data_IF_735846212869
#
_entry.id   IF_735846212869
#
_cell.length_a   1.000
_cell.length_b   1.000
_cell.length_c   1.000
_cell.angle_alpha   90.00
_cell.angle_beta   90.00
_cell.angle_gamma   90.00
#
_symmetry.space_group_name_H-M   'P 1'
#
loop_
_entity.id
_entity.type
_entity.pdbx_description
1 polymer ?
#
# COMPACT_ATOMS: atom_id res chain seq x y z
N UNK A 1 7.40 -3.67 -19.17
CA UNK A 1 7.51 -5.24 -18.43
C UNK A 1 5.99 -5.46 -17.82
N UNK A 2 5.52 -7.18 -17.62
CA UNK A 2 4.46 -7.98 -17.59
C UNK A 2 4.37 -8.41 -15.91
N UNK A 3 3.03 -8.04 -15.51
CA UNK A 3 2.72 -8.16 -14.01
C UNK A 3 1.43 -8.72 -13.90
N UNK A 4 1.14 -10.23 -13.87
CA UNK A 4 -0.10 -10.98 -14.17
C UNK A 4 -0.51 -10.83 -12.70
N UNK A 5 -1.10 -9.89 -12.02
CA UNK A 5 -0.69 -10.34 -10.47
C UNK A 5 -2.45 -10.45 -9.68
N UNK A 6 -2.69 -11.62 -9.22
CA UNK A 6 -4.65 -12.29 -8.98
C UNK A 6 -4.55 -11.67 -7.60
N UNK A 7 -3.48 -11.77 -6.93
CA UNK A 7 -3.38 -10.96 -5.00
C UNK A 7 -2.50 -10.02 -5.02
N UNK A 8 -2.84 -9.26 -4.22
CA UNK A 8 -1.57 -8.38 -3.37
C UNK A 8 -2.33 -6.80 -2.48
N UNK A 9 -1.26 -6.34 -1.94
CA UNK A 9 -2.23 -5.10 -1.06
C UNK A 9 -0.69 -4.47 -1.20
N UNK A 10 -1.28 -2.73 -1.28
CA UNK A 10 0.07 -1.56 -0.85
C UNK A 10 0.37 -1.59 -2.47
N UNK A 11 0.97 -0.40 -2.06
CA UNK A 11 2.11 -0.07 -3.27
C UNK A 11 3.31 -1.18 -4.07
N UNK A 12 2.85 -1.77 -5.46
CA UNK A 12 3.30 -2.91 -5.60
C UNK A 12 5.03 -2.29 -6.30
N UNK A 13 6.24 -2.42 -5.70
CA UNK A 13 7.64 -1.60 -5.94
C UNK A 13 7.80 -2.20 -7.12
N UNK A 14 8.06 -3.31 -7.70
CA UNK A 14 8.26 -3.76 -9.08
C UNK A 14 7.38 -2.54 -10.09
N UNK A 15 6.60 -2.27 -10.17
CA UNK A 15 5.94 -1.56 -10.87
C UNK A 15 6.09 -0.09 -11.16
N UNK A 16 6.62 0.14 -9.43
CA UNK A 16 6.95 1.46 -9.56
C UNK A 16 8.39 1.65 -10.37
N UNK A 17 9.38 1.04 -9.70
CA UNK A 17 10.45 0.39 -10.21
C UNK A 17 10.66 0.94 -11.75
N UNK A 18 9.89 -0.17 -12.22
CA UNK A 18 9.62 -0.20 -13.69
C UNK A 18 9.31 1.14 -14.21
N UNK A 19 8.36 2.30 -13.74
CA UNK A 19 7.91 3.01 -14.19
C UNK A 19 9.28 4.53 -14.07
N UNK A 20 10.12 4.34 -13.14
CA UNK A 20 11.41 4.48 -12.50
C UNK A 20 12.40 4.50 -13.53
N UNK A 21 12.46 3.36 -14.09
CA UNK A 21 13.65 2.96 -15.10
C UNK A 21 12.72 3.56 -16.73
N UNK A 22 11.53 3.98 -17.01
CA UNK A 22 10.80 4.69 -18.11
C UNK A 22 10.67 3.25 -19.01
N UNK A 23 9.99 2.56 -17.89
CA UNK A 23 9.53 0.45 -18.66
C UNK A 23 8.21 1.01 -18.37
N UNK A 24 7.38 1.10 -19.61
CA UNK A 24 5.99 0.58 -19.41
C UNK A 24 5.48 -1.04 -18.95
N UNK A 25 3.99 -1.33 -18.54
CA UNK A 25 3.71 -2.38 -18.14
C UNK A 25 2.62 -2.86 -18.58
N UNK A 26 2.00 -4.00 -18.70
CA UNK A 26 1.03 -4.28 -18.59
C UNK A 26 0.63 -5.34 -17.17
N UNK A 27 -0.53 -4.35 -16.50
CA UNK A 27 -0.76 -5.51 -14.98
C UNK A 27 -2.29 -5.88 -15.26
N UNK A 28 -2.69 -6.44 -14.47
CA UNK A 28 -4.08 -6.36 -13.55
C UNK A 28 -4.43 -4.97 -13.37
N UNK A 29 -5.84 -4.85 -12.78
CA UNK A 29 -6.40 -3.93 -11.70
C UNK A 29 -5.84 -4.33 -10.33
N UNK A 30 -5.62 -5.15 -9.83
CA UNK A 30 -4.77 -5.52 -8.40
C UNK A 30 -3.64 -4.81 -8.82
N UNK A 31 -2.86 -4.95 -9.90
CA UNK A 31 -1.54 -4.06 -9.78
C UNK A 31 -1.43 -2.64 -9.56
N UNK A 32 -2.55 -2.03 -10.77
CA UNK A 32 -2.66 -0.99 -10.90
C UNK A 32 -3.70 -0.27 -9.39
N UNK A 33 -3.94 -0.81 -8.67
CA UNK A 33 -4.72 -0.05 -7.44
C UNK A 33 -3.68 0.45 -6.39
N UNK A 34 -4.14 1.54 -6.33
CA UNK A 34 -3.43 2.26 -5.78
C UNK A 34 -2.10 2.99 -6.03
N UNK A 35 -2.18 2.85 -7.31
CA UNK A 35 -0.46 3.35 -8.17
C UNK A 35 -0.74 4.93 -8.86
N UNK A 36 -2.05 5.13 -9.47
CA UNK A 36 -1.75 6.07 -10.52
C UNK A 36 -3.36 6.73 -10.28
N UNK A 37 -3.89 6.74 -9.03
CA UNK A 37 -5.25 7.58 -8.97
C UNK A 37 -5.84 7.51 -10.20
N UNK A 38 -5.70 8.91 -10.66
CA UNK A 38 -6.38 8.98 -11.64
C UNK A 38 -6.05 9.35 -12.93
N UNK A 39 -4.47 9.22 -12.49
CA UNK A 39 -3.92 9.12 -14.03
C UNK A 39 -3.89 7.69 -14.82
N UNK A 40 -3.86 8.08 -15.89
CA UNK A 40 -3.32 7.53 -17.45
C UNK A 40 -2.31 6.60 -16.77
N UNK A 41 -2.99 4.96 -17.03
CA UNK A 41 -1.42 4.14 -16.71
C UNK A 41 -0.57 4.14 -17.30
N UNK A 42 0.94 3.60 -16.99
CA UNK A 42 2.26 3.10 -17.52
C UNK A 42 1.86 2.24 -18.61
N UNK A 43 0.91 2.41 -19.43
CA UNK A 43 0.73 0.95 -20.31
C UNK A 43 -0.67 0.18 -20.10
N UNK A 44 -0.96 -0.43 -20.02
CA UNK A 44 -2.64 -1.61 -20.11
C UNK A 44 -2.35 -2.15 -18.82
N UNK A 45 -3.98 -1.78 -18.23
CA UNK A 45 -4.85 -2.61 -17.14
C UNK A 45 -5.52 -3.83 -17.87
N UNK A 46 -5.60 -4.95 -17.34
CA UNK A 46 -6.46 -5.80 -17.98
C UNK A 46 -6.29 -7.05 -17.41
N UNK A 47 -7.36 -7.68 -16.89
CA UNK A 47 -7.65 -8.97 -15.78
C UNK A 47 -7.87 -10.07 -16.56
N UNK A 48 -8.03 -9.89 -18.23
CA UNK A 48 -8.60 -11.27 -18.63
C UNK A 48 -7.27 -11.26 -19.35
N UNK A 49 -6.97 -13.12 -19.31
CA UNK A 49 -5.88 -13.54 -20.33
C UNK A 49 -5.39 -13.06 -21.43
N UNK A 50 -6.47 -12.97 -22.91
CA UNK A 50 -6.28 -12.81 -23.75
C UNK A 50 -6.09 -11.45 -23.89
N UNK A 51 -6.70 -10.43 -23.77
CA UNK A 51 -6.56 -9.19 -23.95
C UNK A 51 -5.39 -8.72 -23.36
N UNK A 52 -4.74 -8.98 -22.16
CA UNK A 52 -3.71 -8.88 -21.52
C UNK A 52 -2.35 -9.47 -22.48
N UNK A 53 -2.24 -10.65 -22.67
CA UNK A 53 -1.58 -10.78 -23.99
C UNK A 53 -1.30 -10.46 -25.27
N UNK A 54 -2.57 -9.70 -25.94
CA UNK A 54 -2.64 -8.76 -26.84
C UNK A 54 -2.08 -7.39 -26.45
N UNK A 55 -2.79 -6.76 -25.29
CA UNK A 55 -1.83 -5.37 -25.13
C UNK A 55 -0.45 -5.85 -24.97
N UNK A 56 0.14 -6.88 -24.15
CA UNK A 56 1.39 -6.96 -24.20
C UNK A 56 1.82 -7.25 -25.53
N UNK A 57 1.83 -7.76 -26.78
CA UNK A 57 2.15 -7.74 -27.36
C UNK A 57 2.18 -6.32 -28.27
N UNK A 58 0.74 -5.58 -28.41
CA UNK A 58 1.19 -4.00 -28.67
C UNK A 58 1.64 -3.39 -28.34
N UNK A 59 2.00 -3.00 -27.11
CA UNK A 59 3.18 -2.80 -26.40
C UNK A 59 4.31 -3.16 -26.64
N UNK A 60 5.09 -3.84 -27.43
CA UNK A 60 6.16 -4.83 -27.31
C UNK A 60 6.29 -3.86 -29.10
N UNK A 61 5.65 -4.33 -29.91
CA UNK A 61 5.34 -4.15 -31.53
C UNK A 61 5.39 -2.56 -31.43
N UNK A 62 4.71 -1.11 -31.07
CA UNK A 62 4.07 -0.32 -30.99
C UNK A 62 4.88 0.67 -30.86
N UNK A 63 5.81 1.20 -30.95
CA UNK A 63 6.85 2.30 -31.09
C UNK A 63 5.69 3.42 -30.54
N UNK A 64 4.54 3.78 -30.56
CA UNK A 64 4.39 5.11 -30.23
C UNK A 64 3.39 4.90 -29.00
N UNK A 65 3.21 3.61 -29.05
CA UNK A 65 2.21 3.67 -27.79
C UNK A 65 3.30 3.27 -25.91
N UNK A 66 4.28 2.46 -26.83
CA UNK A 66 5.79 2.23 -25.59
C UNK A 66 5.78 3.54 -25.59
N UNK A 67 6.01 4.87 -26.35
CA UNK A 67 6.74 5.92 -25.96
C UNK A 67 5.25 7.28 -25.13
N UNK A 68 4.28 6.67 -25.63
CA UNK A 68 3.13 7.18 -24.51
C UNK A 68 3.13 6.41 -23.12
N UNK A 69 2.96 5.42 -23.32
CA UNK A 69 2.98 4.95 -22.03
C UNK A 69 4.40 4.96 -21.20
N UNK A 70 5.38 5.19 -21.76
CA UNK A 70 6.47 5.27 -21.00
C UNK A 70 6.61 7.10 -20.31
N UNK A 71 5.97 8.04 -21.30
CA UNK A 71 5.61 9.27 -20.28
C UNK A 71 4.56 9.13 -19.31
N UNK A 72 3.13 8.57 -19.33
CA UNK A 72 2.65 8.33 -18.72
C UNK A 72 3.53 8.22 -17.05
N UNK A 73 3.78 6.75 -17.02
CA UNK A 73 4.79 6.71 -15.95
C UNK A 73 5.90 7.56 -15.46
N UNK A 74 6.26 8.07 -16.24
CA UNK A 74 7.13 9.57 -15.34
C UNK A 74 6.28 10.56 -15.00
N UNK A 75 4.84 10.41 -15.07
CA UNK A 75 3.73 11.46 -14.81
C UNK A 75 3.52 10.82 -13.63
N UNK A 76 3.55 9.57 -13.62
CA UNK A 76 2.99 8.90 -12.62
C UNK A 76 3.80 8.81 -11.08
N UNK A 77 4.84 8.90 -11.84
CA UNK A 77 6.03 8.77 -10.84
C UNK A 77 6.06 10.62 -10.00
N UNK A 78 6.20 11.51 -11.02
CA UNK A 78 6.72 13.07 -10.44
C UNK A 78 5.15 13.12 -10.02
N UNK A 79 4.18 12.85 -9.94
CA UNK A 79 3.27 13.21 -8.66
C UNK A 79 3.05 12.63 -8.04
N UNK A 80 2.69 11.26 -8.22
CA UNK A 80 2.20 10.23 -6.96
C UNK A 80 3.85 9.65 -6.17
N UNK A 81 4.76 9.72 -6.23
CA UNK A 81 5.55 9.25 -5.52
C UNK A 81 7.46 10.43 -5.30
N UNK A 82 6.79 11.16 -5.74
CA UNK A 82 8.17 12.25 -5.51
C UNK A 82 8.52 12.61 -4.25
N UNK A 83 9.61 12.40 -4.09
CA UNK A 83 9.93 12.75 -2.32
C UNK A 83 9.86 14.29 -1.95
N UNK A 84 10.78 15.09 -2.89
CA UNK A 84 10.85 16.77 -2.88
C UNK A 84 9.11 16.84 -2.51
N UNK A 85 8.40 16.27 -2.84
CA UNK A 85 6.88 16.84 -2.61
C UNK A 85 6.28 15.83 -1.68
N UNK A 86 6.03 15.12 -1.14
CA UNK A 86 5.66 14.30 -0.38
C UNK A 86 6.22 14.43 1.01
N UNK A 87 7.92 14.59 1.00
CA UNK A 87 8.32 15.21 2.41
C UNK A 87 7.71 15.97 3.25
N UNK A 88 8.00 17.51 2.70
CA UNK A 88 6.58 18.49 3.44
C UNK A 88 5.72 17.87 3.98
N UNK A 89 4.97 17.69 3.08
CA UNK A 89 3.15 16.71 3.21
C UNK A 89 3.62 15.72 4.76
N UNK A 90 4.32 14.72 4.76
CA UNK A 90 4.10 13.78 5.75
C UNK A 90 5.35 14.38 7.20
N UNK A 91 5.93 15.45 7.12
CA UNK A 91 6.37 15.97 8.39
C UNK A 91 5.26 17.00 8.56
N UNK A 92 4.36 17.45 8.02
CA UNK A 92 3.16 18.66 8.38
C UNK A 92 2.46 17.55 9.02
N UNK A 93 1.93 16.15 8.67
CA UNK A 93 0.86 15.37 8.88
C UNK A 93 1.53 14.82 10.59
N UNK A 94 3.01 14.79 10.51
CA UNK A 94 3.47 14.01 11.73
C UNK A 94 3.36 15.52 12.97
N UNK A 95 3.80 16.60 12.73
CA UNK A 95 3.64 17.71 13.15
C UNK A 95 2.31 18.82 13.75
N UNK A 96 1.19 17.95 13.02
CA UNK A 96 0.22 18.00 13.45
C UNK A 96 -0.14 17.10 14.84
N UNK A 97 0.11 15.84 14.45
CA UNK A 97 -0.22 15.10 15.40
C UNK A 97 0.60 15.00 16.89
N UNK A 98 1.60 15.04 16.51
CA UNK A 98 2.47 15.76 17.50
C UNK A 98 2.15 16.61 18.15
N UNK A 99 2.00 17.46 18.21
CA UNK A 99 1.36 18.75 18.53
C UNK A 99 0.23 18.93 19.49
N UNK A 100 -0.72 17.45 18.62
CA UNK A 100 -1.94 17.91 19.84
C UNK A 100 -2.04 15.91 20.20
N UNK A 101 -0.99 15.45 20.33
CA UNK A 101 -0.67 13.99 21.03
C UNK A 101 -1.86 13.52 21.88
N UNK A 102 -2.03 15.00 23.32
CA UNK A 102 -3.54 14.13 23.78
C UNK A 102 -4.68 13.99 23.74
N UNK A 103 -4.77 15.15 22.80
CA UNK A 103 -6.25 14.75 22.10
C UNK A 103 -6.50 13.76 20.85
N UNK A 104 -5.21 14.11 20.24
CA UNK A 104 -5.24 12.78 19.24
C UNK A 104 -5.39 11.39 20.01
N UNK A 105 -4.86 10.82 21.25
CA UNK A 105 -5.49 9.89 21.63
C UNK A 105 -6.55 10.03 22.50
N UNK A 106 -6.78 10.68 23.25
CA UNK A 106 -8.05 10.78 23.80
C UNK A 106 -8.93 10.74 22.74
N UNK A 107 -9.24 11.25 21.34
CA UNK A 107 -10.47 11.11 20.20
C UNK A 107 -10.24 9.64 20.15
N UNK A 108 -9.20 8.59 20.22
CA UNK A 108 -8.96 7.28 19.93
C UNK A 108 -9.57 6.50 20.56
N UNK A 109 -11.13 6.45 20.95
CA UNK A 109 -11.80 5.76 22.28
C UNK A 109 -11.71 4.00 21.68
N UNK A 110 -11.66 3.99 20.54
CA UNK A 110 -11.85 2.16 20.12
C UNK A 110 -10.16 1.66 20.23
N UNK A 111 -9.37 2.18 19.96
CA UNK A 111 -7.91 1.92 20.53
C UNK A 111 -8.11 2.03 22.12
N UNK A 112 -8.36 2.72 22.74
CA UNK A 112 -8.26 2.46 24.60
C UNK A 112 -9.08 1.56 24.55
N UNK A 113 -9.93 1.17 24.46
CA UNK A 113 -11.01 0.11 24.38
C UNK A 113 -10.12 -1.32 24.32
N UNK A 114 -9.84 -1.34 22.86
CA UNK A 114 -8.91 -2.90 22.57
C UNK A 114 -7.88 -2.38 23.54
N UNK A 115 -7.05 -1.61 23.96
CA UNK A 115 -5.91 -2.23 25.15
C UNK A 115 -6.19 -2.05 25.86
N UNK A 116 -7.69 -1.95 26.68
CA UNK A 116 -8.11 -1.87 28.26
C UNK A 116 -8.50 -2.99 27.81
N UNK A 117 -9.02 -4.01 27.57
CA UNK A 117 -9.42 -5.47 26.78
C UNK A 117 -8.03 -6.35 26.82
N UNK A 118 -7.34 -6.16 26.54
CA UNK A 118 -6.13 -7.14 26.51
C UNK A 118 -5.04 -7.28 27.73
N UNK A 119 -4.98 -5.84 28.28
CA UNK A 119 -4.65 -5.64 29.63
C UNK A 119 -4.98 -6.68 30.67
N UNK A 120 -6.98 -6.34 30.66
CA UNK A 120 -7.47 -7.23 31.53
C UNK A 120 -7.79 -8.59 31.61
N UNK A 121 -7.62 -9.25 30.24
CA UNK A 121 -7.17 -10.48 30.00
C UNK A 121 -5.90 -10.86 30.31
N UNK A 122 -4.76 -10.50 29.73
CA UNK A 122 -3.70 -11.20 30.89
C UNK A 122 -3.68 -10.89 32.05
N UNK A 123 -4.56 -10.12 32.87
CA UNK A 123 -4.29 -9.35 34.22
C UNK A 123 -5.20 -10.61 34.90
N UNK A 124 -6.27 -11.21 34.03
CA UNK A 124 -7.21 -12.73 34.81
C UNK A 124 -6.50 -14.07 34.57
N UNK A 125 -5.88 -14.01 33.11
CA UNK A 125 -5.28 -15.61 32.89
C UNK A 125 -4.09 -15.28 34.02
N UNK A 126 -3.17 -14.55 34.23
CA UNK A 126 -2.38 -14.46 35.14
C UNK A 126 -2.65 -14.93 36.54
N UNK A 127 -3.35 -14.17 37.10
CA UNK A 127 -4.33 -14.78 38.04
C UNK A 127 -4.96 -16.20 38.00
N UNK A 128 -5.34 -16.56 37.29
CA UNK A 128 -6.24 -18.00 37.44
C UNK A 128 -4.97 -19.16 36.90
N UNK A 129 -3.98 -18.83 36.51
CA UNK A 129 -2.21 -19.68 36.36
C UNK A 129 -2.22 -19.65 37.78
N UNK A 130 -1.62 -18.53 38.98
CA UNK A 130 -1.24 -18.39 40.21
C UNK A 130 -2.00 -19.16 40.75
N UNK A 131 -3.33 -19.58 40.70
CA UNK A 131 -4.05 -19.92 41.80
C UNK A 131 -4.43 -21.53 41.15
N UNK A 132 -3.92 -22.20 39.81
CA UNK A 132 -4.31 -23.38 39.45
C UNK A 132 -2.87 -23.75 40.16
N UNK A 133 -1.66 -23.07 40.27
CA UNK A 133 -0.63 -23.56 40.87
C UNK A 133 -0.41 -23.72 42.27
N UNK A 134 -1.07 -22.94 42.86
CA UNK A 134 -1.24 -23.32 44.21
C UNK A 134 -2.33 -24.07 44.59
N UNK A 135 -2.92 -24.50 44.35
CA UNK A 135 -3.98 -26.11 44.25
C UNK A 135 -3.06 -27.34 43.99
N UNK A 136 -2.36 -27.30 43.36
CA UNK A 136 -1.30 -28.10 42.81
C UNK A 136 -0.07 -28.39 43.57
N UNK A 137 -0.30 -27.35 44.77
CA UNK A 137 1.26 -27.44 45.99
C UNK A 137 0.63 -28.01 47.00
N UNK A 138 -0.91 -27.95 47.27
CA UNK A 138 -1.59 -28.02 48.64
C UNK A 138 -2.07 -30.12 48.41
#
# INVERSE_FOLDING_TARGET
MLAPLRFGAGIKGKLSNAMLCGTPSVTTSVGSEGMNDKLPWSGFVEDEIIPFVEKAVLLYTDKNQWNEAQQRGVEIINIMFDKEHLTPLFFECIDKVFSNLEQHRNNNFTGKMLMHHTLQSSKYMSKWIQEKNRKAKL
#
